data_IF_041146986941
#
_entry.id   IF_041146986941
#
_cell.length_a   1.000
_cell.length_b   1.000
_cell.length_c   1.000
_cell.angle_alpha   90.00
_cell.angle_beta   90.00
_cell.angle_gamma   90.00
#
_symmetry.space_group_name_H-M   'P 1'
#
loop_
_entity.id
_entity.type
_entity.pdbx_description
1 polymer ?
#
# COMPACT_ATOMS: atom_id res chain seq x y z
N UNK A 1 -27.69 -19.83 42.21
CA UNK A 1 -26.35 -19.88 41.99
C UNK A 1 -26.40 -18.81 40.37
N UNK A 2 -26.39 -17.34 41.06
CA UNK A 2 -26.49 -16.32 39.62
C UNK A 2 -24.93 -16.16 38.82
N UNK A 3 -25.07 -16.69 37.54
CA UNK A 3 -23.81 -16.49 36.43
C UNK A 3 -23.58 -15.27 36.30
N UNK A 4 -22.46 -14.47 36.86
CA UNK A 4 -22.82 -12.83 36.07
C UNK A 4 -22.26 -13.00 34.92
N UNK A 5 -23.33 -12.87 34.21
CA UNK A 5 -22.92 -12.51 32.65
C UNK A 5 -21.81 -11.05 32.32
N UNK A 6 -20.53 -11.26 32.32
CA UNK A 6 -19.51 -10.40 31.77
C UNK A 6 -19.72 -10.58 30.44
N UNK A 7 -20.65 -9.24 30.06
CA UNK A 7 -20.93 -8.75 29.27
C UNK A 7 -19.50 -8.12 28.48
N UNK A 8 -18.37 -9.20 27.68
CA UNK A 8 -17.57 -8.59 27.33
C UNK A 8 -18.10 -7.52 26.25
N UNK A 9 -17.88 -6.30 25.98
CA UNK A 9 -18.30 -5.72 24.55
C UNK A 9 -17.64 -5.86 23.57
N UNK A 10 -18.08 -6.92 22.81
CA UNK A 10 -16.97 -7.16 21.23
C UNK A 10 -16.34 -5.95 20.27
N UNK A 11 -16.45 -4.76 20.66
CA UNK A 11 -15.79 -3.79 20.60
C UNK A 11 -14.75 -2.86 20.46
N UNK A 12 -13.81 -3.04 19.68
CA UNK A 12 -12.23 -2.33 19.61
C UNK A 12 -11.66 -3.23 18.80
N UNK A 13 -11.82 -4.21 18.21
CA UNK A 13 -10.82 -4.45 17.23
C UNK A 13 -10.56 -3.09 16.52
N UNK A 14 -9.72 -2.65 16.93
CA UNK A 14 -8.95 -1.19 16.49
C UNK A 14 -8.65 -1.31 15.03
N UNK A 15 -9.13 -1.26 13.55
CA UNK A 15 -8.20 -1.72 12.66
C UNK A 15 -6.90 -0.48 12.40
N UNK A 16 -5.93 -0.74 12.85
CA UNK A 16 -4.53 -0.26 12.45
C UNK A 16 -4.03 -0.26 11.03
N UNK A 17 -4.92 0.76 10.23
CA UNK A 17 -4.28 0.87 9.24
C UNK A 17 -3.49 1.65 9.13
N UNK A 18 -2.01 1.04 9.61
CA UNK A 18 -0.85 1.74 9.02
C UNK A 18 -0.59 1.96 7.91
N UNK A 19 -0.85 3.44 7.54
CA UNK A 19 -0.38 4.31 6.05
C UNK A 19 1.35 4.09 6.11
N UNK A 20 1.42 2.91 5.37
CA UNK A 20 2.87 2.50 5.26
C UNK A 20 3.89 3.75 4.35
N UNK A 21 4.44 4.18 5.26
CA UNK A 21 5.04 5.66 4.51
C UNK A 21 5.73 5.37 3.19
N UNK A 22 5.22 6.01 2.71
CA UNK A 22 6.02 5.81 1.02
C UNK A 22 7.46 6.71 1.48
N UNK A 23 8.36 5.29 1.86
CA UNK A 23 9.76 5.51 1.26
C UNK A 23 9.97 5.72 0.10
N UNK A 24 10.96 6.41 -0.65
CA UNK A 24 11.46 6.66 -2.01
C UNK A 24 12.32 5.03 -2.29
N UNK A 25 11.51 4.28 -2.98
CA UNK A 25 11.51 3.02 -3.35
C UNK A 25 12.43 2.48 -4.67
N UNK A 26 13.65 1.81 -4.72
CA UNK A 26 13.72 1.27 -6.17
C UNK A 26 13.32 -0.05 -6.58
N UNK A 27 12.65 -1.05 -5.48
CA UNK A 27 12.32 -1.79 -5.62
C UNK A 27 10.81 -2.41 -4.54
N UNK A 28 9.81 -2.89 -4.88
CA UNK A 28 8.65 -2.80 -4.86
C UNK A 28 7.90 -4.50 -5.31
N UNK A 29 7.19 -4.68 -4.27
CA UNK A 29 6.55 -6.42 -4.74
C UNK A 29 5.46 -5.76 -5.81
N UNK A 30 5.22 -6.74 -6.71
CA UNK A 30 4.75 -7.49 -7.88
C UNK A 30 2.67 -6.97 -7.60
N UNK A 31 2.22 -6.03 -7.19
CA UNK A 31 0.54 -6.21 -6.85
C UNK A 31 -0.08 -6.77 -8.54
N UNK A 32 0.18 -6.31 -9.16
CA UNK A 32 -1.05 -6.50 -10.70
C UNK A 32 -0.08 -7.56 -11.31
N UNK A 33 -0.90 -7.55 -12.70
CA UNK A 33 0.09 -8.62 -13.77
C UNK A 33 0.80 -7.53 -14.43
N UNK A 34 1.18 -6.25 -14.35
CA UNK A 34 1.99 -5.26 -14.71
C UNK A 34 2.74 -4.58 -13.90
N UNK A 35 3.66 -4.38 -13.87
CA UNK A 35 4.35 -3.24 -12.95
C UNK A 35 4.07 -2.01 -13.19
N UNK A 36 4.26 -1.36 -12.35
CA UNK A 36 3.67 0.31 -12.16
C UNK A 36 5.17 1.23 -13.37
N UNK A 37 4.82 2.14 -13.84
CA UNK A 37 5.14 3.16 -14.69
C UNK A 37 6.68 3.29 -14.17
N UNK A 38 8.12 3.00 -14.70
CA UNK A 38 9.33 3.70 -14.34
C UNK A 38 9.87 2.01 -13.20
N UNK A 39 9.40 1.20 -13.14
CA UNK A 39 9.80 -0.31 -13.22
C UNK A 39 9.97 -1.30 -13.63
N UNK A 40 10.59 -2.38 -13.63
CA UNK A 40 11.06 -3.36 -14.90
C UNK A 40 10.15 -4.35 -13.80
N UNK A 41 9.78 -5.54 -14.20
CA UNK A 41 9.72 -6.94 -13.37
C UNK A 41 10.86 -7.34 -13.65
N UNK A 42 11.80 -8.08 -12.42
CA UNK A 42 12.76 -8.46 -12.20
C UNK A 42 12.52 -10.23 -12.43
N UNK A 43 11.50 -10.59 -12.74
CA UNK A 43 10.86 -11.95 -12.34
C UNK A 43 10.79 -12.60 -11.15
N UNK A 44 11.29 -12.11 -9.60
CA UNK A 44 11.05 -12.54 -8.99
C UNK A 44 10.28 -12.33 -7.86
N UNK A 45 8.73 -11.62 -8.68
CA UNK A 45 7.79 -11.08 -7.96
C UNK A 45 7.87 -10.01 -7.47
N UNK A 46 8.55 -8.73 -8.02
CA UNK A 46 8.78 -7.64 -7.66
C UNK A 46 8.92 -6.77 -8.88
N UNK A 47 9.22 -5.95 -8.64
CA UNK A 47 9.61 -4.87 -9.40
C UNK A 47 10.44 -3.66 -9.81
N UNK A 48 11.46 -3.22 -9.86
CA UNK A 48 12.73 -2.58 -10.08
C UNK A 48 12.61 -1.77 -10.77
N UNK A 49 12.84 -0.40 -10.16
CA UNK A 49 13.69 1.08 -11.03
C UNK A 49 15.02 1.38 -10.68
N UNK A 50 15.48 2.14 -11.62
CA UNK A 50 16.89 2.67 -12.03
C UNK A 50 16.81 4.27 -11.50
N UNK A 51 15.62 4.64 -10.61
CA UNK A 51 15.86 5.42 -9.97
C UNK A 51 14.25 5.72 -9.05
N UNK A 52 15.05 6.40 -7.87
CA UNK A 52 14.40 6.45 -6.60
C UNK A 52 13.21 6.81 -6.64
N UNK A 53 11.77 6.32 -6.45
CA UNK A 53 10.03 7.05 -6.84
C UNK A 53 9.23 6.62 -5.41
N UNK A 54 9.38 7.74 -4.88
CA UNK A 54 8.30 7.70 -3.72
C UNK A 54 6.67 6.91 -4.37
N UNK A 55 6.67 5.71 -3.86
CA UNK A 55 5.07 5.29 -3.67
C UNK A 55 4.41 4.14 -2.93
N UNK A 56 3.11 4.01 -2.94
CA UNK A 56 2.60 3.52 -2.02
C UNK A 56 1.49 2.53 -2.93
N UNK A 57 0.85 1.84 -2.34
CA UNK A 57 -0.51 0.57 -3.04
C UNK A 57 -1.54 1.35 -2.83
N UNK A 58 -2.27 1.49 -3.83
CA UNK A 58 -3.43 1.99 -4.01
C UNK A 58 -4.81 0.83 -3.47
N UNK A 59 -4.17 0.00 -2.95
CA UNK A 59 -5.26 -1.29 -2.20
C UNK A 59 -6.43 -0.95 -2.95
N UNK A 60 -6.88 -0.86 -4.47
CA UNK A 60 -8.08 -0.51 -4.81
C UNK A 60 -8.27 0.64 -4.96
N UNK A 61 -7.99 1.53 -4.00
CA UNK A 61 -8.60 3.30 -4.03
C UNK A 61 -7.83 3.37 -4.98
N UNK A 62 -8.65 5.48 -4.80
CA UNK A 62 -8.17 6.17 -6.04
C UNK A 62 -7.12 6.55 -5.08
N UNK A 63 -5.86 7.24 -5.51
CA UNK A 63 -4.88 8.02 -5.22
C UNK A 63 -5.13 9.24 -4.51
N UNK A 64 -4.88 9.29 -3.21
CA UNK A 64 -4.56 10.75 -2.47
C UNK A 64 -4.35 12.19 -3.46
N UNK A 65 -4.92 13.15 -2.50
CA UNK A 65 -4.40 14.67 -3.67
C UNK A 65 -2.77 14.30 -3.11
N UNK A 66 -1.53 14.68 -3.77
CA UNK A 66 -0.70 15.10 -3.69
C UNK A 66 0.00 14.22 -4.29
N UNK A 67 -0.99 12.91 -4.90
CA UNK A 67 -0.05 11.47 -5.43
C UNK A 67 -0.90 11.20 -6.94
N UNK A 68 -0.20 10.78 -7.67
CA UNK A 68 -0.47 10.52 -9.35
C UNK A 68 -0.69 9.07 -8.92
N UNK A 69 -1.57 8.40 -9.99
CA UNK A 69 -1.86 6.66 -10.69
C UNK A 69 -0.72 6.45 -11.35
N UNK A 70 0.60 5.21 -11.58
CA UNK A 70 1.27 4.74 -11.82
C UNK A 70 1.08 3.71 -12.75
N UNK A 71 -0.43 3.12 -12.31
CA UNK A 71 -0.45 1.76 -12.69
C UNK A 71 0.14 0.81 -12.18
N UNK A 72 -0.42 -0.55 -12.13
CA UNK A 72 0.48 -1.85 -11.40
C UNK A 72 -0.19 -1.89 -9.80
N UNK A 73 -1.06 -0.92 -9.47
CA UNK A 73 -1.71 -0.75 -8.41
C UNK A 73 -0.85 0.04 -7.42
N UNK A 74 -0.12 1.17 -7.82
CA UNK A 74 0.51 1.95 -6.88
C UNK A 74 0.13 3.17 -7.16
N UNK A 75 0.39 3.96 -6.28
CA UNK A 75 0.48 5.78 -6.75
C UNK A 75 1.88 6.20 -6.42
N UNK A 76 2.27 7.15 -7.50
CA UNK A 76 3.66 7.95 -6.75
C UNK A 76 3.50 9.26 -6.22
N UNK A 77 4.25 10.08 -5.52
CA UNK A 77 4.39 11.42 -5.42
C UNK A 77 4.63 12.00 -6.46
N UNK A 78 3.72 12.91 -6.76
CA UNK A 78 3.71 14.33 -7.44
C UNK A 78 4.95 14.64 -6.88
N UNK A 79 6.00 15.08 -8.06
CA UNK A 79 7.45 15.96 -7.98
C UNK A 79 6.86 17.01 -7.92
N UNK A 80 6.67 18.19 -7.38
CA UNK A 80 6.66 19.51 -7.64
C UNK A 80 7.60 19.86 -8.95
#
# INVERSE_FOLDING_TARGET
MRLPFVQIPIAFIILAFSAIPAKAQTNVPKLKTTCPMGYVNNFKGRCVSPVYYEVVPTNGEACSEGWMNIGGGYCKKKSL
#
